data_IF_619562331091
#
_entry.id   IF_619562331091
#
_cell.length_a   1.000
_cell.length_b   1.000
_cell.length_c   1.000
_cell.angle_alpha   90.00
_cell.angle_beta   90.00
_cell.angle_gamma   90.00
#
_symmetry.space_group_name_H-M   'P 1'
#
loop_
_entity.id
_entity.type
_entity.pdbx_description
1 polymer ?
#
# COMPACT_ATOMS: atom_id res chain seq x y z
N UNK A 1 10.63 20.22 -21.98
CA UNK A 1 10.60 19.63 -20.84
C UNK A 1 11.74 20.70 -20.06
N UNK A 2 11.38 20.65 -18.94
CA UNK A 2 12.08 21.14 -17.79
C UNK A 2 13.11 19.96 -17.14
N UNK A 3 13.69 19.46 -17.39
CA UNK A 3 14.30 18.72 -16.66
C UNK A 3 15.73 18.96 -15.72
N UNK A 4 16.08 18.23 -14.77
CA UNK A 4 16.90 18.66 -14.11
C UNK A 4 17.54 17.44 -13.62
N UNK A 5 18.92 17.88 -12.79
CA UNK A 5 19.54 16.51 -12.43
C UNK A 5 20.11 16.61 -10.65
N UNK A 6 19.23 15.65 -10.20
CA UNK A 6 19.06 15.29 -9.03
C UNK A 6 20.32 13.87 -8.21
N UNK A 7 21.65 14.15 -7.91
CA UNK A 7 22.55 13.59 -8.33
C UNK A 7 22.74 12.80 -9.59
N UNK A 8 22.26 11.94 -9.58
CA UNK A 8 22.53 11.05 -10.96
C UNK A 8 21.83 11.00 -11.90
N UNK A 9 20.44 11.03 -11.05
CA UNK A 9 19.06 11.23 -12.28
C UNK A 9 18.21 12.18 -13.38
N UNK A 10 18.27 11.91 -14.35
CA UNK A 10 17.54 12.89 -14.95
C UNK A 10 16.39 13.17 -14.96
N UNK A 11 15.98 14.23 -14.09
CA UNK A 11 14.07 14.22 -13.50
C UNK A 11 13.64 14.93 -14.05
N UNK A 12 12.44 14.88 -14.62
CA UNK A 12 11.41 15.73 -15.45
C UNK A 12 10.84 16.35 -14.38
N UNK A 13 10.56 18.07 -14.43
CA UNK A 13 10.00 18.44 -13.15
C UNK A 13 8.95 18.69 -13.32
N UNK A 14 7.76 18.16 -14.55
CA UNK A 14 6.49 18.29 -15.03
C UNK A 14 5.79 17.29 -14.23
N UNK A 15 5.30 17.19 -12.39
CA UNK A 15 4.93 16.52 -11.73
C UNK A 15 3.52 16.13 -12.05
N UNK A 16 3.43 14.23 -11.83
CA UNK A 16 2.36 14.17 -12.29
C UNK A 16 1.70 13.27 -11.45
N UNK A 17 1.98 13.60 -10.04
CA UNK A 17 1.16 13.04 -9.06
C UNK A 17 1.12 13.52 -7.55
N UNK A 18 -0.26 13.82 -6.87
CA UNK A 18 -0.57 14.76 -5.74
C UNK A 18 -0.49 13.55 -4.63
N UNK A 19 0.00 13.04 -3.47
CA UNK A 19 -0.18 12.59 -2.55
C UNK A 19 0.56 13.42 -0.87
N UNK A 20 -0.75 13.60 -0.09
CA UNK A 20 0.57 14.39 1.08
C UNK A 20 1.33 15.69 1.05
N UNK A 21 2.10 15.39 1.73
CA UNK A 21 2.92 16.42 1.96
C UNK A 21 4.45 16.31 0.76
N UNK A 22 4.20 15.26 -0.18
CA UNK A 22 5.24 14.54 -0.73
C UNK A 22 5.24 14.73 -2.17
N UNK A 23 5.88 14.92 -3.17
CA UNK A 23 5.51 14.71 -4.41
C UNK A 23 6.43 13.85 -5.19
N UNK A 24 6.03 13.07 -6.19
CA UNK A 24 6.78 12.27 -6.95
C UNK A 24 7.01 12.52 -8.46
N UNK A 25 7.58 12.81 -8.77
CA UNK A 25 8.37 13.14 -9.91
C UNK A 25 8.71 11.76 -10.98
N UNK A 26 8.88 11.57 -12.86
CA UNK A 26 9.19 11.12 -13.31
C UNK A 26 10.54 11.09 -13.43
N UNK A 27 11.81 10.36 -13.36
CA UNK A 27 12.97 10.38 -14.07
C UNK A 27 13.48 9.32 -15.09
N UNK A 28 14.97 9.35 -15.07
CA UNK A 28 15.47 8.70 -15.73
C UNK A 28 16.73 7.98 -14.65
N UNK A 29 17.49 7.02 -14.68
CA UNK A 29 18.25 6.54 -14.13
C UNK A 29 19.56 6.00 -15.28
N UNK A 30 20.53 7.31 -15.48
CA UNK A 30 21.59 6.70 -16.89
C UNK A 30 22.45 5.50 -16.59
N UNK A 31 22.65 5.57 -15.24
CA UNK A 31 23.77 4.53 -14.84
C UNK A 31 22.85 2.76 -15.78
N UNK A 32 22.14 2.50 -15.10
CA UNK A 32 21.11 1.30 -15.39
C UNK A 32 19.93 1.50 -16.47
N UNK A 33 20.06 2.94 -17.26
CA UNK A 33 19.15 2.74 -18.19
C UNK A 33 17.54 2.48 -18.05
N UNK A 34 17.07 3.08 -17.06
CA UNK A 34 15.59 2.42 -16.56
C UNK A 34 14.67 4.34 -15.88
N UNK A 35 13.71 3.64 -16.49
CA UNK A 35 12.96 4.62 -16.11
C UNK A 35 12.80 4.20 -14.61
N UNK A 36 12.46 5.86 -13.72
CA UNK A 36 12.08 5.83 -12.15
C UNK A 36 11.30 6.68 -11.75
N UNK A 37 11.00 6.11 -10.55
CA UNK A 37 9.69 7.12 -10.08
C UNK A 37 10.55 7.82 -8.68
N UNK A 38 10.61 8.96 -8.57
CA UNK A 38 11.32 9.79 -7.24
C UNK A 38 10.69 10.40 -6.52
N UNK A 39 10.10 9.89 -5.42
CA UNK A 39 9.27 10.39 -4.33
C UNK A 39 10.24 11.13 -3.24
N UNK A 40 10.24 13.21 -3.66
CA UNK A 40 10.93 13.91 -3.34
C UNK A 40 9.70 14.06 -1.39
N UNK A 41 10.55 14.68 -0.17
CA UNK A 41 9.98 14.36 0.97
C UNK A 41 10.63 15.76 1.69
N UNK A 42 9.78 16.71 2.41
CA UNK A 42 10.30 17.53 3.05
C UNK A 42 11.29 16.67 4.50
N UNK A 43 10.95 16.07 5.35
CA UNK A 43 11.06 14.91 6.28
C UNK A 43 11.91 13.75 5.90
N UNK A 44 13.26 14.80 6.19
CA UNK A 44 14.65 13.08 5.40
C UNK A 44 14.28 12.06 6.62
N UNK A 45 14.32 12.37 7.80
CA UNK A 45 14.30 11.16 8.79
C UNK A 45 13.33 10.23 8.55
N UNK A 46 12.00 10.69 8.29
CA UNK A 46 10.53 10.16 7.38
C UNK A 46 10.74 9.30 6.27
N UNK A 47 11.56 10.14 5.61
CA UNK A 47 11.76 9.36 4.31
C UNK A 47 12.87 8.34 4.44
N UNK A 48 13.85 8.42 5.31
CA UNK A 48 15.13 7.64 5.49
C UNK A 48 14.46 6.21 6.07
N UNK A 49 13.44 6.59 7.03
CA UNK A 49 12.64 5.47 7.89
C UNK A 49 12.00 4.07 6.23
N UNK A 50 11.34 5.13 5.88
CA UNK A 50 10.47 4.74 4.73
C UNK A 50 11.61 3.59 3.28
N UNK A 51 12.37 4.27 3.15
CA UNK A 51 13.64 3.99 2.32
C UNK A 51 14.28 2.89 3.05
N UNK A 52 14.67 2.74 3.96
CA UNK A 52 15.06 1.43 4.81
C UNK A 52 13.92 0.13 4.77
N UNK A 53 12.70 0.15 5.32
CA UNK A 53 12.30 -0.44 5.36
C UNK A 53 11.53 -1.33 4.17
N UNK A 54 11.50 -0.35 2.92
CA UNK A 54 11.87 -0.88 1.50
C UNK A 54 12.94 -1.30 0.78
N UNK A 55 13.93 -0.84 1.39
CA UNK A 55 14.88 -1.51 1.29
C UNK A 55 15.28 -3.42 1.80
N UNK A 56 15.05 -3.15 2.86
CA UNK A 56 15.11 -4.49 3.78
C UNK A 56 13.84 -5.29 3.46
N UNK A 57 13.05 -4.68 3.57
CA UNK A 57 11.52 -5.73 3.26
C UNK A 57 10.92 -5.81 2.37
N UNK A 58 11.01 -4.65 0.91
CA UNK A 58 10.79 -4.13 -0.04
C UNK A 58 10.65 -5.78 -1.14
N UNK A 59 11.39 -6.75 -1.19
CA UNK A 59 11.70 -7.81 -2.23
C UNK A 59 10.71 -8.77 -1.84
N UNK A 60 9.46 -8.10 -2.85
CA UNK A 60 8.84 -8.86 -3.35
C UNK A 60 7.66 -8.49 -4.62
N UNK A 61 7.09 -9.15 -5.33
CA UNK A 61 6.10 -9.23 -6.38
C UNK A 61 5.56 -8.04 -7.01
N UNK A 62 4.81 -8.12 -5.36
CA UNK A 62 3.38 -7.29 -5.00
C UNK A 62 3.52 -6.09 -4.15
N UNK A 63 4.85 -5.62 -3.90
CA UNK A 63 5.63 -4.85 -3.19
C UNK A 63 6.51 -3.39 -4.41
N UNK A 64 6.13 -2.11 -4.47
CA UNK A 64 7.20 -1.33 -5.67
C UNK A 64 8.71 -1.46 -5.25
N UNK A 65 9.79 -1.97 -6.26
CA UNK A 65 10.97 -2.31 -5.52
C UNK A 65 11.62 -0.91 -5.55
N UNK A 66 12.61 -1.12 -4.33
CA UNK A 66 13.02 0.59 -4.22
C UNK A 66 14.50 0.06 -4.74
N UNK A 67 15.05 1.38 -5.23
CA UNK A 67 16.45 1.58 -6.36
C UNK A 67 17.11 2.11 -5.51
N UNK A 68 17.17 3.48 -4.81
CA UNK A 68 17.97 4.14 -4.09
C UNK A 68 17.42 5.30 -2.96
N UNK A 69 18.43 5.87 -2.58
CA UNK A 69 18.01 7.15 -1.37
C UNK A 69 18.78 7.68 -1.80
N UNK A 70 18.45 9.46 -1.68
CA UNK A 70 19.69 10.15 -1.18
C UNK A 70 18.81 11.58 -1.22
N UNK A 71 19.73 12.83 -0.74
CA UNK A 71 19.56 14.00 -0.71
C UNK A 71 19.78 14.84 -1.20
N UNK A 72 18.48 15.56 -1.93
CA UNK A 72 18.73 16.59 -2.52
C UNK A 72 17.74 17.76 -2.08
N UNK A 73 18.33 19.13 -2.31
CA UNK A 73 17.83 20.35 -1.44
C UNK A 73 17.27 20.10 -0.50
N UNK A 74 17.96 19.13 0.37
CA UNK A 74 17.31 19.15 2.37
C UNK A 74 15.92 18.80 2.24
N UNK A 75 15.84 17.67 0.98
CA UNK A 75 14.68 16.63 0.94
C UNK A 75 15.30 15.35 1.26
N UNK A 76 14.29 14.43 1.52
CA UNK A 76 14.72 12.97 1.36
C UNK A 76 13.93 12.96 -0.34
N UNK A 77 15.35 12.16 -0.91
CA UNK A 77 14.71 11.34 -1.97
C UNK A 77 14.66 9.85 -2.27
N UNK A 78 13.63 9.32 -2.33
CA UNK A 78 13.15 7.64 -2.32
C UNK A 78 12.99 7.20 -3.91
N UNK A 79 14.18 6.67 -4.57
CA UNK A 79 13.98 6.51 -6.12
C UNK A 79 13.45 4.65 -5.68
N UNK A 80 12.39 4.25 -6.96
CA UNK A 80 11.43 3.50 -6.76
C UNK A 80 11.01 2.95 -7.65
N UNK A 81 10.73 1.73 -8.79
CA UNK A 81 10.06 1.50 -9.79
C UNK A 81 9.21 2.15 -10.67
N UNK A 82 9.28 2.65 -11.14
CA UNK A 82 8.28 3.52 -11.89
C UNK A 82 6.81 2.52 -12.65
N UNK A 83 5.49 2.84 -11.59
CA UNK A 83 4.74 2.33 -12.35
C UNK A 83 3.75 3.16 -12.92
N UNK A 84 2.82 2.38 -14.32
CA UNK A 84 1.93 2.87 -14.73
C UNK A 84 1.10 3.11 -14.20
N UNK A 85 0.55 4.31 -13.75
CA UNK A 85 -0.92 4.26 -12.78
C UNK A 85 -2.39 3.99 -13.39
N UNK A 86 -2.73 2.80 -13.21
CA UNK A 86 -4.38 2.51 -13.69
C UNK A 86 -5.15 2.44 -12.43
N UNK A 87 -5.95 3.70 -12.13
CA UNK A 87 -6.72 3.93 -11.26
C UNK A 87 -7.92 2.49 -11.09
N UNK A 88 -8.68 2.21 -10.27
CA UNK A 88 -9.81 1.40 -10.10
C UNK A 88 -10.93 1.63 -10.41
N UNK A 89 -11.44 1.64 -11.73
CA UNK A 89 -12.91 1.70 -12.05
C UNK A 89 -13.33 0.93 -11.09
N UNK A 90 -14.76 0.52 -11.09
CA UNK A 90 -15.37 -0.05 -10.43
C UNK A 90 -15.61 -1.63 -10.94
N UNK A 91 -15.10 -2.79 -9.98
CA UNK A 91 -15.12 -3.58 -10.65
C UNK A 91 -16.27 -4.72 -10.26
N UNK A 92 -16.21 -5.56 -11.45
CA UNK A 92 -17.22 -6.81 -10.65
C UNK A 92 -16.55 -7.70 -9.76
N UNK A 93 -17.82 -8.50 -9.24
CA UNK A 93 -17.47 -9.28 -7.73
C UNK A 93 -16.30 -10.17 -7.62
N UNK A 94 -16.23 -10.76 -8.97
CA UNK A 94 -14.95 -11.67 -9.46
C UNK A 94 -13.74 -11.20 -9.03
N UNK A 95 -13.54 -9.98 -10.01
CA UNK A 95 -12.13 -8.91 -10.29
C UNK A 95 -11.96 -8.31 -8.89
N UNK A 96 -12.90 -8.08 -8.21
CA UNK A 96 -12.69 -7.52 -7.17
C UNK A 96 -11.80 -8.59 -5.53
N UNK A 97 -12.69 -9.51 -5.34
CA UNK A 97 -12.22 -10.70 -4.64
C UNK A 97 -10.47 -10.95 -5.09
N UNK A 98 -10.49 -10.67 -6.15
CA UNK A 98 -9.29 -11.56 -7.18
C UNK A 98 -8.49 -10.51 -6.83
N UNK A 99 -8.37 -8.90 -7.12
CA UNK A 99 -7.69 -8.11 -6.49
C UNK A 99 -7.32 -8.16 -5.11
N UNK A 100 -8.17 -8.03 -4.07
CA UNK A 100 -8.07 -7.96 -2.56
C UNK A 100 -7.45 -9.61 -1.66
N UNK A 101 -7.40 -10.52 -2.94
CA UNK A 101 -6.68 -11.79 -2.68
C UNK A 101 -5.07 -11.50 -2.48
N UNK A 102 -4.95 -10.67 -4.12
CA UNK A 102 -3.52 -9.84 -4.35
C UNK A 102 -3.39 -8.91 -3.53
N UNK A 103 -3.82 -7.90 -2.92
CA UNK A 103 -3.24 -7.40 -1.67
C UNK A 103 -2.54 -8.18 -0.64
N UNK A 104 -3.53 -8.78 -0.05
CA UNK A 104 -3.68 -9.89 0.85
C UNK A 104 -2.24 -11.04 0.77
N UNK A 105 -1.80 -10.85 -0.35
CA UNK A 105 -0.75 -11.92 -0.53
C UNK A 105 0.42 -10.94 0.13
N UNK A 106 0.56 -9.57 -0.58
CA UNK A 106 1.55 -8.46 -0.24
C UNK A 106 1.42 -8.34 1.05
N UNK A 107 0.76 -7.99 1.83
CA UNK A 107 0.28 -8.05 3.28
C UNK A 107 1.01 -9.38 4.30
N UNK A 108 0.65 -10.68 3.36
CA UNK A 108 1.27 -12.14 4.31
C UNK A 108 2.71 -12.02 4.37
N UNK A 109 3.51 -11.32 3.27
CA UNK A 109 4.90 -11.59 3.09
C UNK A 109 5.22 -9.99 4.27
N UNK A 110 4.44 -9.11 4.04
CA UNK A 110 4.92 -8.00 4.91
C UNK A 110 4.80 -8.17 6.72
N UNK A 111 3.72 -8.48 6.81
CA UNK A 111 3.52 -9.77 8.32
C UNK A 111 4.25 -10.46 8.37
N UNK A 112 4.63 -11.37 7.49
CA UNK A 112 5.65 -12.56 8.15
C UNK A 112 7.09 -11.74 8.35
N UNK A 113 7.52 -10.70 7.79
CA UNK A 113 8.49 -9.86 8.24
C UNK A 113 8.46 -8.72 9.15
N UNK A 114 7.37 -8.94 10.09
CA UNK A 114 6.90 -8.12 11.04
C UNK A 114 6.04 -6.46 10.79
N UNK A 115 6.22 -6.11 9.61
CA UNK A 115 6.34 -5.12 9.25
C UNK A 115 4.12 -5.07 9.45
N UNK A 116 3.55 -3.89 9.64
CA UNK A 116 2.56 -3.57 9.67
C UNK A 116 2.52 -2.24 8.28
N UNK A 117 1.70 -2.73 7.06
CA UNK A 117 1.60 -1.00 6.52
C UNK A 117 0.94 -0.48 7.07
N UNK A 118 0.29 0.20 7.44
CA UNK A 118 -1.39 0.82 8.26
C UNK A 118 -1.47 1.76 7.43
N UNK A 119 -1.56 1.63 6.29
CA UNK A 119 -2.09 2.85 5.16
C UNK A 119 -2.45 2.48 3.91
N UNK A 120 -3.16 1.06 3.60
CA UNK A 120 -3.92 0.60 2.73
C UNK A 120 -4.95 1.00 2.33
N UNK A 121 -4.65 1.74 1.05
CA UNK A 121 -5.98 2.46 0.27
C UNK A 121 -5.73 2.60 -1.17
N UNK A 122 -7.19 2.28 -1.68
CA UNK A 122 -7.43 2.72 -3.23
C UNK A 122 -6.05 3.16 -3.62
N UNK A 123 -5.40 4.54 -3.03
CA UNK A 123 -4.34 4.85 -3.78
C UNK A 123 -3.00 4.88 -3.84
N UNK A 124 -2.92 3.56 -2.96
CA UNK A 124 -1.86 2.66 -2.62
C UNK A 124 -1.84 1.61 -3.23
N UNK A 125 -2.49 1.15 -4.21
CA UNK A 125 -2.41 0.17 -4.66
C UNK A 125 -2.66 -0.01 -6.16
N UNK A 126 -1.65 0.16 -6.53
CA UNK A 126 -1.17 0.06 -8.43
C UNK A 126 -1.42 -1.04 -9.26
N UNK A 127 -2.64 -1.22 -9.89
CA UNK A 127 -2.87 -2.08 -11.00
C UNK A 127 -1.82 -1.86 -12.21
N UNK A 128 -0.56 -3.26 -12.29
CA UNK A 128 0.11 -3.09 -13.02
C UNK A 128 -0.08 -4.06 -14.05
N UNK A 129 -1.38 -4.52 -14.33
CA UNK A 129 -1.52 -5.52 -15.76
C UNK A 129 -3.35 -5.94 -14.72
N UNK A 130 -4.41 -5.10 -16.15
CA UNK A 130 -5.66 -5.29 -15.81
C UNK A 130 -5.97 -6.58 -16.28
N UNK A 131 -5.43 -6.65 -17.38
CA UNK A 131 -5.82 -8.88 -17.54
C UNK A 131 -5.91 -9.61 -16.88
N UNK A 132 -4.38 -9.41 -15.78
CA UNK A 132 -3.97 -10.71 -14.27
C UNK A 132 -4.43 -10.09 -13.41
N UNK A 133 -4.73 -8.76 -12.99
CA UNK A 133 -5.17 -8.67 -11.61
C UNK A 133 -3.73 -7.87 -11.10
N UNK A 134 -2.84 -8.41 -11.50
CA UNK A 134 -1.45 -8.06 -11.11
C UNK A 134 -1.31 -6.64 -10.29
N UNK A 135 -1.23 -6.60 -9.08
CA UNK A 135 -0.64 -5.27 -8.67
C UNK A 135 0.38 -5.11 -7.71
N UNK A 136 1.17 -3.52 -6.94
CA UNK A 136 1.87 -3.27 -6.16
C UNK A 136 1.19 -2.73 -5.27
N UNK A 137 1.35 -2.75 -4.12
CA UNK A 137 1.58 -1.80 -2.81
C UNK A 137 2.64 -0.71 -2.79
N UNK A 138 2.17 0.70 -2.71
CA UNK A 138 2.88 1.84 -2.37
C UNK A 138 2.81 2.52 -1.47
N UNK A 139 3.92 3.11 -1.06
CA UNK A 139 3.57 4.29 0.02
C UNK A 139 3.67 3.35 1.16
N UNK A 140 5.69 3.23 1.91
CA UNK A 140 5.62 2.92 3.22
C UNK A 140 5.64 3.71 4.27
N UNK A 141 5.82 5.24 4.12
CA UNK A 141 5.79 6.20 4.84
C UNK A 141 4.92 5.75 6.37
N UNK A 142 4.20 5.38 6.14
CA UNK A 142 2.90 4.87 7.64
C UNK A 142 3.39 3.12 7.85
N UNK A 143 4.36 2.92 7.48
CA UNK A 143 4.23 1.39 7.98
C UNK A 143 5.24 1.48 9.53
N UNK A 144 5.19 0.67 9.84
CA UNK A 144 5.61 0.52 11.44
C UNK A 144 6.18 -1.22 11.52
N UNK A 145 7.02 -0.93 12.69
CA UNK A 145 7.61 -2.44 13.10
C UNK A 145 6.90 -2.95 14.31
N UNK A 146 6.70 -4.22 14.35
CA UNK A 146 6.11 -5.29 15.32
C UNK A 146 6.52 -5.61 16.75
N UNK A 147 6.58 -5.28 17.66
CA UNK A 147 7.59 -5.59 18.86
C UNK A 147 7.44 -7.12 18.82
N UNK A 148 8.03 -7.74 20.00
CA UNK A 148 8.16 -9.06 20.53
C UNK A 148 7.21 -9.85 20.38
N UNK A 149 6.10 -9.19 21.10
CA UNK A 149 4.36 -9.46 21.37
C UNK A 149 3.47 -9.10 20.00
N UNK A 150 4.08 -8.88 18.65
CA UNK A 150 3.37 -8.79 17.23
C UNK A 150 2.65 -8.00 17.28
N UNK A 151 2.67 -6.39 17.94
CA UNK A 151 2.30 -5.21 17.71
C UNK A 151 2.72 -4.30 17.69
N UNK A 152 2.34 -2.99 17.04
CA UNK A 152 2.57 -1.61 17.29
C UNK A 152 1.87 -1.09 17.95
N UNK A 153 2.82 -0.27 19.37
CA UNK A 153 2.22 0.94 20.30
C UNK A 153 2.55 2.24 19.77
N UNK A 154 2.15 3.14 19.42
CA UNK A 154 1.84 4.11 19.28
C UNK A 154 0.60 5.04 18.26
N UNK A 155 0.97 6.26 17.92
CA UNK A 155 -0.16 6.92 16.75
C UNK A 155 0.19 6.28 15.62
N UNK A 156 -1.03 6.35 15.40
CA UNK A 156 -1.39 5.98 13.54
C UNK A 156 -2.51 6.62 13.05
N UNK A 157 -2.01 7.08 12.01
CA UNK A 157 -2.94 7.70 10.79
C UNK A 157 -4.87 7.95 10.86
N UNK A 158 -5.42 8.07 11.48
CA UNK A 158 -6.77 8.13 10.94
C UNK A 158 -7.32 8.69 9.39
N UNK A 159 -7.65 7.44 8.61
CA UNK A 159 -8.15 7.83 7.65
C UNK A 159 -9.08 6.89 7.28
N UNK A 160 -10.27 7.27 6.44
CA UNK A 160 -11.52 6.44 6.11
C UNK A 160 -11.25 4.74 5.53
N UNK A 161 -10.41 4.40 5.10
CA UNK A 161 -10.29 3.13 5.22
C UNK A 161 -9.42 2.12 6.62
N UNK A 162 -8.88 3.01 7.18
CA UNK A 162 -8.71 2.36 8.66
C UNK A 162 -9.76 2.50 9.69
N UNK A 163 -9.46 1.13 10.55
CA UNK A 163 -10.50 0.94 12.19
C UNK A 163 -10.21 2.48 12.89
N UNK A 164 -11.08 2.49 13.53
CA UNK A 164 -10.98 3.78 14.70
C UNK A 164 -9.45 3.84 14.90
N UNK A 165 -9.15 5.01 15.72
CA UNK A 165 -7.97 5.29 15.78
C UNK A 165 -7.58 4.46 17.08
N UNK A 166 -6.38 3.08 17.22
CA UNK A 166 -5.82 2.61 17.73
C UNK A 166 -5.00 3.09 18.35
N UNK A 167 -4.12 2.98 19.77
CA UNK A 167 -3.04 3.22 20.09
C UNK A 167 -2.29 1.70 20.00
N UNK A 168 -2.78 0.62 19.73
CA UNK A 168 -2.18 -0.52 19.38
C UNK A 168 -2.26 -1.38 18.90
N UNK A 169 -1.61 -1.48 17.17
CA UNK A 169 -2.28 -2.29 16.13
C UNK A 169 -1.88 -3.60 15.60
N UNK A 170 -2.16 -4.82 15.00
CA UNK A 170 -1.64 -6.07 14.80
C UNK A 170 -2.01 -5.90 13.28
N UNK A 171 -1.71 -7.08 12.36
CA UNK A 171 -1.61 -7.69 11.27
C UNK A 171 -3.08 -7.27 10.90
N UNK A 172 -3.98 -7.39 11.99
CA UNK A 172 -5.72 -7.13 11.58
C UNK A 172 -6.10 -5.47 10.95
N UNK A 173 -5.01 -4.81 11.59
CA UNK A 173 -5.17 -3.20 11.00
C UNK A 173 -5.21 -2.98 9.72
N UNK A 174 -4.83 -3.93 8.96
CA UNK A 174 -4.10 -3.91 7.26
C UNK A 174 -5.00 -4.60 6.97
N UNK A 175 -5.87 -5.71 7.69
CA UNK A 175 -6.80 -6.95 7.10
C UNK A 175 -8.19 -6.29 7.05
N UNK A 176 -8.31 -4.65 7.96
CA UNK A 176 -9.26 -4.46 7.80
C UNK A 176 -9.55 -3.56 6.54
N UNK A 177 -8.45 -2.84 6.79
CA UNK A 177 -8.20 -1.55 5.32
C UNK A 177 -8.22 -2.39 3.77
N UNK A 178 -7.62 -3.95 3.88
CA UNK A 178 -7.68 -4.38 3.16
C UNK A 178 -9.48 -4.95 2.57
N UNK A 179 -9.99 -5.18 3.21
CA UNK A 179 -11.74 -5.41 3.11
C UNK A 179 -12.43 -4.04 2.62
N UNK A 180 -12.08 -3.01 3.41
CA UNK A 180 -12.23 -1.44 3.33
C UNK A 180 -11.94 -1.26 1.67
N UNK A 181 -10.82 -1.46 1.11
CA UNK A 181 -11.04 -1.46 -0.22
C UNK A 181 -11.32 -2.41 -1.60
N UNK A 182 -11.87 -3.53 -0.90
CA UNK A 182 -12.69 -4.27 -1.43
C UNK A 182 -14.39 -3.88 -1.64
N UNK A 183 -14.74 -3.15 -0.25
CA UNK A 183 -16.03 -3.14 -0.44
C UNK A 183 -15.96 -1.73 -1.59
N UNK A 184 -14.79 -0.69 -1.50
CA UNK A 184 -15.42 0.55 -1.88
C UNK A 184 -15.02 0.10 -3.60
N UNK A 185 -14.19 -0.80 -4.30
CA UNK A 185 -13.42 -1.26 -5.42
C UNK A 185 -15.35 -1.42 -6.25
N UNK A 186 -16.20 -2.42 -5.06
CA UNK A 186 -17.31 -2.92 -5.58
C UNK A 186 -18.37 -2.01 -5.42
N UNK A 187 -18.70 -1.07 -4.89
CA UNK A 187 -19.55 -0.55 -4.61
C UNK A 187 -19.48 0.96 -4.32
N UNK A 188 -18.23 1.73 -4.74
CA UNK A 188 -17.78 3.26 -4.99
C UNK A 188 -17.87 3.59 -3.19
N UNK A 189 -18.28 3.38 -2.26
CA UNK A 189 -18.26 3.44 -1.06
C UNK A 189 -17.55 2.24 -0.07
N UNK A 190 -17.36 2.69 1.39
CA UNK A 190 -16.68 1.86 1.92
C UNK A 190 -17.46 0.87 3.00
N UNK A 191 -19.27 1.45 2.59
CA UNK A 191 -19.85 0.40 3.70
C UNK A 191 -20.48 -0.48 2.91
N UNK A 192 -20.23 -1.84 3.67
CA UNK A 192 -20.23 -3.31 2.95
C UNK A 192 -21.93 -3.89 2.87
N UNK A 193 -23.48 -2.36 3.19
CA UNK A 193 -24.68 -2.48 3.38
C UNK A 193 -24.67 -2.99 1.56
N UNK A 194 -24.36 -2.43 0.42
CA UNK A 194 -24.45 -2.75 -0.85
C UNK A 194 -23.82 -3.50 -1.56
N UNK A 195 -23.69 -4.32 -0.44
CA UNK A 195 -22.61 -6.21 -1.22
C UNK A 195 -23.57 -6.88 -1.21
N UNK A 196 -24.32 -7.39 -2.75
CA UNK A 196 -25.54 -8.62 -2.90
C UNK A 196 -25.03 -10.00 -2.33
N UNK A 197 -23.49 -10.20 -2.73
CA UNK A 197 -23.74 -11.60 -2.59
C UNK A 197 -23.22 -11.70 -0.81
N UNK A 198 -24.15 -12.75 -0.02
CA UNK A 198 -24.50 -12.66 1.17
C UNK A 198 -23.42 -13.34 2.07
N UNK A 199 -22.36 -14.26 1.29
CA UNK A 199 -20.78 -15.22 1.72
C UNK A 199 -19.97 -13.81 1.73
N UNK A 200 -19.78 -13.17 0.46
CA UNK A 200 -18.72 -12.32 0.79
C UNK A 200 -19.19 -11.30 1.33
N UNK A 201 -19.98 -10.50 1.74
CA UNK A 201 -20.96 -9.72 2.92
C UNK A 201 -19.97 -10.01 4.01
N UNK A 202 -20.51 -11.32 4.28
CA UNK A 202 -20.40 -11.87 5.70
C UNK A 202 -18.43 -11.51 5.84
N UNK A 203 -18.03 -12.28 4.98
CA UNK A 203 -16.54 -11.91 5.18
C UNK A 203 -15.91 -11.02 5.13
N UNK A 204 -16.59 -9.98 4.34
CA UNK A 204 -15.74 -8.63 4.86
C UNK A 204 -16.24 -8.30 5.77
N UNK A 205 -17.51 -7.70 6.43
CA UNK A 205 -18.15 -7.76 7.77
C UNK A 205 -16.92 -8.27 8.71
N UNK A 206 -16.72 -9.86 9.05
CA UNK A 206 -15.91 -9.91 10.30
C UNK A 206 -14.37 -9.47 10.00
N UNK A 207 -13.72 -8.71 9.07
CA UNK A 207 -12.80 -8.52 8.81
C UNK A 207 -12.68 -6.99 8.73
N UNK A 208 -14.02 -6.27 9.04
CA UNK A 208 -14.34 -5.37 9.45
C UNK A 208 -15.24 -4.91 10.80
N UNK A 209 -15.24 -5.81 11.60
CA UNK A 209 -15.23 -5.54 13.01
C UNK A 209 -14.48 -4.82 13.76
N UNK A 210 -15.28 -3.83 14.54
CA UNK A 210 -14.41 -2.86 15.53
C UNK A 210 -13.44 -3.09 16.34
N UNK A 211 -14.20 -4.73 16.92
CA UNK A 211 -13.19 -5.60 17.80
C UNK A 211 -12.17 -5.86 17.27
N UNK A 212 -10.78 -5.94 17.30
CA UNK A 212 -9.69 -6.26 16.28
C UNK A 212 -9.72 -8.04 17.05
N UNK A 213 -10.03 -8.15 18.14
CA UNK A 213 -10.37 -9.77 18.27
C UNK A 213 -11.04 -10.94 17.27
N UNK A 214 -12.52 -10.33 16.69
CA UNK A 214 -13.16 -10.98 15.93
C UNK A 214 -13.03 -10.34 14.42
N UNK A 215 -11.73 -9.78 14.01
CA UNK A 215 -11.31 -9.90 12.86
C UNK A 215 -10.76 -11.19 12.64
N UNK A 216 -10.13 -11.53 10.84
CA UNK A 216 -8.83 -12.24 11.12
C UNK A 216 -7.84 -12.01 11.45
N UNK A 217 -6.84 -12.86 11.79
CA UNK A 217 -5.52 -12.69 12.89
C UNK A 217 -4.27 -12.65 11.76
N UNK A 218 -4.93 -13.59 10.47
CA UNK A 218 -3.44 -13.51 9.46
C UNK A 218 -4.21 -13.26 7.89
N UNK A 219 -3.44 -12.91 7.19
CA UNK A 219 -4.14 -13.04 5.66
C UNK A 219 -4.71 -14.40 5.17
N UNK A 220 -3.74 -15.45 5.34
CA UNK A 220 -3.82 -17.03 5.08
C UNK A 220 -5.72 -16.89 5.28
N UNK A 221 -5.87 -16.54 6.55
CA UNK A 221 -7.55 -17.27 6.47
C UNK A 221 -7.92 -16.36 6.34
N UNK A 222 -7.87 -14.81 5.72
CA UNK A 222 -8.75 -14.24 4.97
C UNK A 222 -8.80 -14.64 4.09
N UNK A 223 -7.85 -14.85 2.98
CA UNK A 223 -7.37 -15.54 1.46
C UNK A 223 -8.08 -16.86 1.41
N UNK A 224 -8.22 -17.76 1.77
CA UNK A 224 -8.94 -19.08 2.76
C UNK A 224 -10.25 -18.47 2.12
N UNK A 225 -11.32 -17.62 3.08
CA UNK A 225 -12.94 -17.69 3.23
C UNK A 225 -12.79 -16.84 2.13
N UNK A 226 -12.12 -16.22 1.32
CA UNK A 226 -12.43 -15.73 0.02
C UNK A 226 -12.33 -16.92 -1.39
N UNK A 227 -11.37 -17.64 -1.43
CA UNK A 227 -11.45 -18.42 -2.70
C UNK A 227 -12.56 -19.71 -2.27
N UNK A 228 -13.45 -19.60 -0.90
CA UNK A 228 -14.47 -20.85 -0.93
C UNK A 228 -15.26 -19.71 -1.36
N UNK A 229 -15.41 -18.63 -2.05
CA UNK A 229 -16.58 -17.87 -2.68
C UNK A 229 -17.59 -18.46 -3.54
#
# INVERSE_FOLDING_TARGET
MQTELWGRYEVNLVQEGYGGTSSVYFGFDPLYQRKVAIKKMPDITLGLKEAWIMNIYGLNERLVEFYDFFIHDNHACIVMELLNVNEFDTLGQKEAVQVTVNILKGLQYLHSKGIIHADIAPSNIILTNNKTLSLKIIDFESARLKDSEGVFRGDVKNWIFAPSSSKEIDDSYDLYSAAAVCTYILTGDVKAQKIKHAKLKEILEKAMREDPKRRYRKATDFIKALEEL
#
